data_IF_667740674520
#
_entry.id   IF_667740674520
#
_cell.length_a   1.000
_cell.length_b   1.000
_cell.length_c   1.000
_cell.angle_alpha   90.00
_cell.angle_beta   90.00
_cell.angle_gamma   90.00
#
_symmetry.space_group_name_H-M   'P 1'
#
loop_
_entity.id
_entity.type
_entity.pdbx_description
1 polymer ?
#
# COMPACT_ATOMS: atom_id res chain seq x y z
N UNK A 1 -22.41 1.62 -10.52
CA UNK A 1 -21.62 1.67 -10.11
C UNK A 1 -21.72 1.84 -8.45
N UNK A 2 -20.83 1.11 -7.56
CA UNK A 2 -21.32 1.16 -6.30
C UNK A 2 -20.51 2.44 -5.61
N UNK A 3 -21.54 3.55 -5.10
CA UNK A 3 -21.08 4.74 -4.28
C UNK A 3 -20.59 4.16 -3.55
N UNK A 4 -18.92 4.68 -3.55
CA UNK A 4 -18.01 4.88 -2.83
C UNK A 4 -17.98 6.14 -1.44
N UNK A 5 -17.45 5.24 -0.21
CA UNK A 5 -17.01 5.74 0.76
C UNK A 5 -16.79 7.14 0.36
N UNK A 6 -16.74 7.90 1.22
CA UNK A 6 -16.48 9.82 0.94
C UNK A 6 -14.89 9.60 1.37
N UNK A 7 -14.20 10.16 0.27
CA UNK A 7 -12.81 9.98 0.21
C UNK A 7 -12.59 11.57 1.77
N UNK A 8 -11.49 11.35 2.19
CA UNK A 8 -11.17 12.21 2.83
C UNK A 8 -10.07 13.33 2.17
N UNK A 9 -8.87 14.35 3.17
CA UNK A 9 -8.49 14.90 2.11
C UNK A 9 -7.16 15.09 1.45
N UNK A 10 -6.46 14.11 2.36
CA UNK A 10 -5.57 13.16 1.94
C UNK A 10 -5.70 11.75 1.11
N UNK A 11 -6.79 11.45 0.52
CA UNK A 11 -7.12 9.92 0.43
C UNK A 11 -6.87 9.78 -1.10
N UNK A 12 -6.37 10.82 -2.32
CA UNK A 12 -6.57 11.39 -3.47
C UNK A 12 -4.88 11.76 -4.24
N UNK A 13 -3.90 11.39 -2.68
CA UNK A 13 -2.35 11.35 -2.79
C UNK A 13 -1.76 10.47 -4.23
N UNK A 14 -0.47 11.50 -4.41
CA UNK A 14 -0.31 10.36 -5.27
C UNK A 14 1.56 9.86 -4.92
N UNK A 15 1.04 8.89 -5.40
CA UNK A 15 2.75 7.97 -4.98
C UNK A 15 3.83 8.30 -6.15
N UNK A 16 4.56 9.08 -4.71
CA UNK A 16 6.09 9.20 -5.73
C UNK A 16 7.06 7.64 -5.63
N UNK A 17 8.11 8.00 -6.73
CA UNK A 17 8.87 6.64 -7.05
C UNK A 17 9.56 6.41 -6.25
N UNK A 18 10.48 7.48 -5.17
CA UNK A 18 10.73 7.04 -4.07
C UNK A 18 10.38 6.20 -2.86
N UNK A 19 8.49 5.84 -3.16
CA UNK A 19 8.86 5.05 -2.07
C UNK A 19 8.44 4.04 -2.65
N UNK A 20 8.15 3.74 -3.85
CA UNK A 20 8.04 2.58 -4.44
C UNK A 20 9.91 1.97 -4.47
N UNK A 21 10.43 2.64 -4.74
CA UNK A 21 12.13 2.28 -5.37
C UNK A 21 12.99 1.67 -3.71
N UNK A 22 12.16 1.86 -2.51
CA UNK A 22 12.33 1.21 -1.31
C UNK A 22 11.74 -0.14 -1.07
N UNK A 23 10.73 -0.33 -1.25
CA UNK A 23 10.11 -1.65 -1.77
C UNK A 23 10.31 -2.87 -2.76
N UNK A 24 10.85 -2.34 -4.01
CA UNK A 24 10.84 -2.73 -4.73
C UNK A 24 12.09 -3.97 -4.64
N UNK A 25 13.14 -3.74 -3.70
CA UNK A 25 14.10 -5.46 -3.17
C UNK A 25 13.04 -6.15 -2.42
N UNK A 26 11.97 -5.75 -2.16
CA UNK A 26 11.54 -6.89 -0.70
C UNK A 26 10.31 -7.62 -1.42
N UNK A 27 9.48 -6.95 -2.41
CA UNK A 27 8.50 -7.80 -3.37
C UNK A 27 9.06 -9.00 -3.86
N UNK A 28 8.09 -9.95 -3.27
CA UNK A 28 8.50 -11.88 -3.63
C UNK A 28 8.09 -11.76 -5.18
N UNK A 29 8.13 -12.89 -5.75
CA UNK A 29 7.81 -13.06 -7.30
C UNK A 29 6.46 -13.37 -7.71
N UNK A 30 5.84 -12.58 -8.72
CA UNK A 30 4.35 -13.16 -8.82
C UNK A 30 3.87 -11.99 -9.43
N UNK A 31 2.60 -11.94 -9.92
CA UNK A 31 1.82 -11.12 -10.49
C UNK A 31 1.13 -10.34 -9.55
N UNK A 32 1.31 -8.93 -9.19
CA UNK A 32 0.54 -8.19 -8.25
C UNK A 32 -0.38 -7.02 -8.67
N UNK A 33 -1.54 -7.58 -7.90
CA UNK A 33 -2.80 -6.19 -7.73
C UNK A 33 -2.16 -5.06 -7.43
N UNK A 34 -2.56 -4.31 -7.69
CA UNK A 34 -2.83 -2.83 -7.78
C UNK A 34 -4.22 -2.09 -7.32
N UNK A 35 -4.34 -2.84 -6.13
CA UNK A 35 -5.69 -2.52 -5.91
C UNK A 35 -6.74 -0.92 -5.81
N UNK A 36 -5.88 -0.24 -6.07
CA UNK A 36 -6.48 1.16 -5.66
C UNK A 36 -5.34 2.52 -7.02
N UNK A 37 -5.70 1.55 -8.04
CA UNK A 37 -4.82 2.24 -9.08
C UNK A 37 -4.76 4.07 -9.12
N UNK A 38 -6.46 4.76 -9.36
CA UNK A 38 -5.74 5.63 -9.02
C UNK A 38 -5.79 6.50 -10.58
N UNK A 39 -4.78 7.30 -10.75
CA UNK A 39 -4.15 7.97 -11.79
C UNK A 39 -3.11 6.72 -12.62
N UNK A 40 -2.81 6.11 -12.09
CA UNK A 40 -2.07 4.54 -12.39
C UNK A 40 -0.86 4.72 -11.65
N UNK A 41 -0.49 5.61 -11.07
CA UNK A 41 1.10 5.85 -10.65
C UNK A 41 1.81 4.51 -10.10
N UNK A 42 1.57 4.28 -9.47
CA UNK A 42 2.29 2.61 -8.89
C UNK A 42 2.47 2.06 -9.47
N UNK A 43 0.85 1.55 -10.53
CA UNK A 43 1.39 0.48 -11.94
C UNK A 43 2.14 0.72 -12.72
N UNK A 44 2.45 2.11 -13.20
CA UNK A 44 3.77 2.35 -14.22
C UNK A 44 4.80 1.84 -13.54
N UNK A 45 4.97 2.27 -12.40
CA UNK A 45 6.85 2.10 -11.65
C UNK A 45 6.54 0.70 -11.27
N UNK A 46 5.75 -0.21 -11.13
CA UNK A 46 6.37 -1.20 -10.68
C UNK A 46 6.15 -2.20 -12.54
N UNK A 47 5.61 -1.89 -13.53
CA UNK A 47 5.59 -1.98 -14.61
C UNK A 47 6.90 -2.03 -15.39
N UNK A 48 7.60 -0.61 -15.02
CA UNK A 48 8.85 0.21 -14.98
C UNK A 48 9.82 -1.01 -15.30
N UNK A 49 9.66 -1.60 -13.36
CA UNK A 49 10.80 -2.37 -13.11
C UNK A 49 10.69 -3.61 -12.97
N UNK A 50 9.32 -3.93 -14.65
CA UNK A 50 9.56 -5.47 -14.71
C UNK A 50 8.50 -6.49 -14.17
N UNK A 51 7.79 -5.60 -13.35
CA UNK A 51 7.02 -6.57 -12.58
C UNK A 51 5.72 -6.81 -13.47
N UNK A 52 4.57 -7.80 -13.36
CA UNK A 52 3.75 -8.12 -14.84
C UNK A 52 2.38 -7.63 -13.25
N UNK A 53 1.74 -6.65 -13.30
CA UNK A 53 0.65 -6.12 -12.80
C UNK A 53 -1.19 -5.49 -13.28
N UNK A 54 -1.42 -6.62 -12.76
CA UNK A 54 -3.01 -6.12 -13.25
C UNK A 54 -3.95 -5.32 -12.04
N UNK A 55 -4.88 -4.71 -12.58
CA UNK A 55 -5.60 -3.71 -11.96
C UNK A 55 -6.85 -3.43 -12.41
N UNK A 56 -8.09 -2.51 -11.68
CA UNK A 56 -9.28 -2.49 -12.59
C UNK A 56 -9.35 -1.03 -11.93
N UNK A 57 -10.54 -0.52 -12.26
CA UNK A 57 -11.19 0.61 -11.72
C UNK A 57 -12.33 -0.01 -10.44
N UNK A 58 -12.70 -1.09 -10.72
CA UNK A 58 -13.35 -1.76 -9.92
C UNK A 58 -13.43 -1.43 -8.36
N UNK A 59 -14.68 -1.45 -7.47
CA UNK A 59 -14.26 -1.25 -6.55
C UNK A 59 -13.54 -2.43 -5.51
N UNK A 60 -12.31 -2.09 -4.41
CA UNK A 60 -11.72 -2.92 -3.97
C UNK A 60 -12.37 -4.07 -3.00
N UNK A 61 -13.49 -3.44 -2.32
CA UNK A 61 -14.47 -4.34 -1.32
C UNK A 61 -15.14 -5.31 -1.99
N UNK A 62 -15.29 -5.03 -3.24
CA UNK A 62 -16.60 -6.05 -4.38
C UNK A 62 -15.86 -6.98 -5.14
N UNK A 63 -14.82 -6.84 -5.46
CA UNK A 63 -13.91 -7.05 -6.36
C UNK A 63 -12.58 -7.85 -6.48
N UNK A 64 -11.79 -8.58 -7.13
CA UNK A 64 -10.77 -9.07 -7.09
C UNK A 64 -10.64 -10.26 -8.35
N UNK A 65 -8.89 -9.14 -8.63
CA UNK A 65 -9.21 -10.19 -10.12
C UNK A 65 -8.94 -11.97 -10.15
N UNK A 66 -8.80 -12.66 -11.21
CA UNK A 66 -9.30 -14.01 -11.48
C UNK A 66 -7.95 -14.61 -10.68
N UNK A 67 -7.02 -13.79 -11.19
CA UNK A 67 -5.02 -14.65 -11.12
C UNK A 67 -4.59 -13.27 -10.64
N UNK A 68 -4.16 -13.28 -9.11
CA UNK A 68 -2.97 -12.88 -8.66
C UNK A 68 -2.22 -13.37 -7.75
N UNK A 69 -1.02 -12.88 -7.36
CA UNK A 69 -0.24 -13.35 -6.39
C UNK A 69 0.14 -12.74 -5.21
N UNK A 70 0.22 -11.01 -5.32
CA UNK A 70 0.37 -10.14 -4.37
C UNK A 70 -0.20 -8.76 -4.33
N UNK A 71 -0.68 -8.27 -3.36
CA UNK A 71 -0.90 -6.63 -3.68
C UNK A 71 0.05 -5.79 -3.01
N UNK A 72 -0.03 -4.93 -4.13
CA UNK A 72 1.06 -3.45 -3.60
C UNK A 72 -0.03 -2.04 -3.78
N UNK A 73 -0.18 -1.92 -3.42
CA UNK A 73 -1.21 -0.34 -3.16
C UNK A 73 -0.79 0.87 -2.27
N UNK A 74 -1.36 1.84 -2.30
CA UNK A 74 -1.52 3.32 -1.78
C UNK A 74 -3.14 3.36 -1.28
N UNK A 75 -3.60 2.82 -0.52
CA UNK A 75 -5.18 2.59 -0.35
C UNK A 75 -5.60 4.27 0.19
N UNK A 76 -6.71 4.50 0.17
CA UNK A 76 -7.29 5.99 0.65
C UNK A 76 -7.45 5.53 2.15
N UNK A 77 -6.47 6.56 2.80
CA UNK A 77 -5.93 6.48 4.36
C UNK A 77 -7.42 6.84 5.44
N UNK A 78 -8.61 7.54 4.52
CA UNK A 78 -9.72 7.00 5.48
C UNK A 78 -10.18 5.71 5.74
N UNK A 79 -10.24 4.82 4.63
CA UNK A 79 -10.41 3.36 4.49
C UNK A 79 -9.38 2.72 4.93
N UNK A 80 -8.17 2.73 5.88
CA UNK A 80 -6.99 2.36 6.33
C UNK A 80 -7.49 0.57 6.76
N UNK A 81 -8.43 0.94 7.77
CA UNK A 81 -8.38 -0.14 8.86
C UNK A 81 -9.70 -1.68 7.79
N UNK A 82 -10.47 -1.18 7.16
CA UNK A 82 -11.36 -1.54 6.37
C UNK A 82 -10.34 -2.46 5.05
N UNK A 83 -9.22 -1.53 4.61
CA UNK A 83 -8.30 -1.92 3.91
C UNK A 83 -7.67 -3.27 4.17
N UNK A 84 -7.27 -3.31 5.40
CA UNK A 84 -6.50 -4.20 6.00
C UNK A 84 -7.27 -4.93 6.44
N UNK A 85 -7.93 -4.93 6.95
CA UNK A 85 -9.09 -6.31 7.09
C UNK A 85 -9.56 -7.08 5.70
N UNK A 86 -10.20 -6.46 4.90
CA UNK A 86 -10.20 -7.44 3.23
C UNK A 86 -8.45 -7.86 3.04
N UNK A 87 -7.90 -6.88 3.06
CA UNK A 87 -6.24 -7.39 2.63
C UNK A 87 -6.13 -9.08 3.58
N UNK A 88 -6.38 -9.05 4.40
CA UNK A 88 -6.13 -10.40 5.39
C UNK A 88 -6.74 -11.08 4.93
N UNK A 89 -8.24 -10.96 4.92
CA UNK A 89 -9.28 -12.19 4.56
C UNK A 89 -8.59 -12.83 2.65
N UNK A 90 -8.09 -11.90 1.93
CA UNK A 90 -7.73 -12.47 1.13
C UNK A 90 -6.41 -13.27 1.14
N UNK A 91 -5.91 -13.80 2.27
CA UNK A 91 -4.77 -14.46 2.57
C UNK A 91 -3.90 -14.50 1.86
N UNK A 92 -3.32 -13.35 0.57
CA UNK A 92 -1.84 -13.73 -0.06
C UNK A 92 -1.48 -12.40 0.43
N UNK A 93 -0.06 -12.47 0.12
CA UNK A 93 1.27 -11.45 0.63
C UNK A 93 0.82 -10.04 0.12
N UNK A 94 0.63 -8.89 0.71
CA UNK A 94 0.14 -7.13 0.63
C UNK A 94 1.46 -6.69 0.95
N UNK A 95 1.23 -5.56 0.30
CA UNK A 95 2.18 -4.35 0.93
C UNK A 95 1.17 -2.92 0.57
N UNK A 96 0.88 -2.11 1.60
CA UNK A 96 -0.12 -1.14 1.90
C UNK A 96 0.81 -0.19 2.55
N UNK A 97 0.61 0.87 1.27
CA UNK A 97 1.35 2.30 1.53
C UNK A 97 0.24 3.08 2.91
N UNK A 98 0.89 3.26 3.99
CA UNK A 98 -0.49 3.94 4.92
C UNK A 98 0.74 5.15 5.95
N UNK A 99 -0.43 5.88 6.63
CA UNK A 99 0.00 6.88 7.65
C UNK A 99 1.17 5.91 8.67
N UNK A 100 2.40 6.43 9.56
CA UNK A 100 2.66 5.96 10.81
C UNK A 100 1.71 6.13 11.90
N UNK A 101 0.82 6.57 11.81
CA UNK A 101 -0.10 6.76 12.91
C UNK A 101 -0.82 5.59 13.03
N UNK A 102 -1.02 4.73 11.55
CA UNK A 102 -1.83 3.37 11.38
C UNK A 102 -1.65 2.82 12.48
N UNK A 103 -0.14 2.77 13.09
CA UNK A 103 0.15 1.73 14.33
C UNK A 103 -0.46 1.77 15.65
N UNK A 104 -1.03 3.77 15.93
CA UNK A 104 -1.79 3.55 16.92
C UNK A 104 -3.44 4.04 16.94
N UNK A 105 -3.35 3.14 15.74
CA UNK A 105 -4.95 3.11 15.72
C UNK A 105 -5.57 1.90 16.18
N UNK A 106 -6.50 1.48 17.02
CA UNK A 106 -7.04 0.65 17.41
C UNK A 106 -7.51 -0.43 16.51
N UNK A 107 -8.55 0.30 15.52
CA UNK A 107 -8.99 -0.38 14.03
C UNK A 107 -7.69 -0.78 13.68
N UNK A 108 -7.29 -0.33 13.27
CA UNK A 108 -6.00 -0.95 12.59
C UNK A 108 -5.15 -2.21 13.19
N UNK A 109 -4.71 -1.93 14.88
CA UNK A 109 -3.98 -2.73 15.28
C UNK A 109 -4.45 -4.34 15.50
N UNK A 110 -5.81 -4.50 15.42
CA UNK A 110 -6.50 -5.53 15.26
C UNK A 110 -6.31 -6.37 13.79
N UNK A 111 -5.90 -5.48 13.10
CA UNK A 111 -5.65 -6.07 11.88
C UNK A 111 -3.90 -6.20 11.54
N UNK A 112 -2.86 -5.93 12.27
CA UNK A 112 -1.57 -5.74 12.12
C UNK A 112 -1.21 -6.99 12.79
N UNK A 113 -1.44 -7.91 13.15
CA UNK A 113 -1.23 -8.92 13.23
C UNK A 113 0.20 -9.82 12.45
N UNK A 114 1.36 -10.27 12.72
CA UNK A 114 2.20 -10.83 11.94
C UNK A 114 2.28 -9.68 10.81
N UNK A 115 2.22 -8.76 10.72
CA UNK A 115 2.25 -7.74 9.73
C UNK A 115 4.18 -7.40 10.22
N UNK A 116 5.08 -6.69 8.84
CA UNK A 116 6.51 -6.13 9.44
C UNK A 116 5.86 -4.89 8.15
N UNK A 117 6.99 -3.88 8.87
CA UNK A 117 6.64 -2.58 8.51
C UNK A 117 8.12 -2.12 8.03
N UNK A 118 7.84 -1.40 6.72
CA UNK A 118 9.14 -1.30 6.18
C UNK A 118 8.81 0.49 6.64
N UNK A 119 9.36 1.53 7.40
CA UNK A 119 10.00 2.65 7.27
C UNK A 119 10.62 2.80 6.12
N UNK A 120 10.05 4.31 5.43
CA UNK A 120 11.07 5.15 4.82
C UNK A 120 12.13 6.12 5.28
N UNK A 121 12.60 6.05 4.64
CA UNK A 121 13.91 7.10 5.34
C UNK A 121 13.76 8.72 5.88
N UNK A 122 12.52 9.29 5.19
CA UNK A 122 12.08 10.70 5.34
C UNK A 122 10.39 10.65 5.17
N UNK A 123 10.10 12.27 5.55
CA UNK A 123 8.83 12.29 4.75
C UNK A 123 8.55 12.22 3.25
N UNK A 124 7.73 11.44 2.42
CA UNK A 124 7.50 11.87 0.98
C UNK A 124 6.37 12.68 0.78
N UNK A 125 6.91 13.66 -0.13
CA UNK A 125 5.79 14.45 -0.39
C UNK A 125 4.76 14.00 -1.47
N UNK A 126 3.33 13.27 -1.22
CA UNK A 126 2.92 13.14 -1.67
C UNK A 126 1.94 14.21 -2.41
N UNK A 127 1.92 15.92 -2.33
CA UNK A 127 1.19 16.81 -2.36
C UNK A 127 1.74 17.16 -3.67
N UNK A 128 2.97 17.45 -3.58
CA UNK A 128 4.16 18.39 -4.63
C UNK A 128 4.21 19.45 -4.26
N UNK A 129 3.61 19.87 -2.70
CA UNK A 129 3.57 21.38 -2.26
C UNK A 129 4.11 21.49 -1.46
N UNK A 130 5.08 20.86 -0.92
CA UNK A 130 6.27 20.60 0.45
C UNK A 130 5.97 19.28 0.98
N UNK A 131 6.45 18.94 2.15
CA UNK A 131 6.82 17.55 2.89
C UNK A 131 5.14 17.76 3.54
N UNK A 132 4.50 16.50 3.59
CA UNK A 132 3.58 16.52 4.40
C UNK A 132 3.30 16.65 6.21
N UNK A 133 2.99 16.36 6.90
CA UNK A 133 2.98 16.54 7.96
C UNK A 133 3.12 15.29 8.32
N UNK A 134 2.31 14.36 8.15
CA UNK A 134 2.81 12.98 8.17
C UNK A 134 3.95 12.22 7.22
N UNK A 135 3.83 11.14 8.32
CA UNK A 135 5.10 9.72 8.19
C UNK A 135 4.59 8.95 7.40
N UNK A 136 4.77 8.08 5.98
CA UNK A 136 3.81 6.93 5.88
C UNK A 136 5.23 5.88 5.60
N UNK A 137 4.85 4.73 5.84
CA UNK A 137 5.48 3.64 5.85
C UNK A 137 4.62 2.61 5.29
N UNK A 138 5.09 1.35 4.71
CA UNK A 138 4.35 0.04 3.93
C UNK A 138 4.56 -1.09 5.19
N UNK A 139 3.63 -0.79 5.01
CA UNK A 139 2.59 -2.40 6.07
C UNK A 139 2.59 -3.58 5.34
N UNK A 140 3.58 -4.63 5.51
CA UNK A 140 3.94 -6.08 4.61
C UNK A 140 3.32 -6.88 5.36
N UNK A 141 2.45 -8.10 4.64
CA UNK A 141 2.49 -9.67 5.05
C UNK A 141 2.81 -10.47 4.17
N UNK A 142 3.47 -11.35 4.33
CA UNK A 142 4.39 -12.17 3.55
C UNK A 142 5.73 -11.80 2.60
N UNK A 143 6.15 -10.60 3.13
CA UNK A 143 7.45 -10.20 2.70
C UNK A 143 8.57 -10.81 2.84
N UNK A 144 8.24 -11.51 4.17
CA UNK A 144 9.89 -12.17 4.88
C UNK A 144 10.94 -10.60 4.95
N UNK A 145 10.33 -9.62 5.64
CA UNK A 145 11.14 -8.84 5.78
C UNK A 145 12.28 -9.06 7.11
N UNK A 146 13.45 -8.36 6.84
CA UNK A 146 14.34 -9.22 8.28
C UNK A 146 14.27 -8.72 9.25
N UNK A 147 13.61 -8.21 9.71
CA UNK A 147 13.12 -7.64 11.18
C UNK A 147 11.48 -7.49 10.77
N UNK A 148 10.45 -7.21 11.66
CA UNK A 148 9.37 -6.87 12.29
C UNK A 148 9.67 -5.02 11.93
N UNK A 149 10.40 -4.73 12.47
CA UNK A 149 10.36 -3.29 12.22
C UNK A 149 11.34 -2.69 11.42
N UNK A 150 11.58 -2.49 9.90
CA UNK A 150 12.66 -1.74 9.03
C UNK A 150 12.57 -0.80 8.59
N UNK A 151 14.14 -0.31 9.16
CA UNK A 151 14.36 1.11 9.03
C UNK A 151 15.07 1.30 7.86
N UNK A 152 14.80 1.72 6.27
CA UNK A 152 15.21 2.24 5.26
C UNK A 152 16.62 3.16 5.50
N UNK A 153 17.62 2.89 5.38
CA UNK A 153 18.97 3.82 5.66
C UNK A 153 19.21 4.23 4.50
N UNK A 154 19.55 5.59 4.24
CA UNK A 154 20.09 6.36 2.79
C UNK A 154 21.39 6.59 3.21
#
# INVERSE_FOLDING_TARGET
MIERAKRGPYDEVYTPAEAIRHLLPHIPEGTIWESAPGKGNIVRLLEGAGHEVVWSKKDYFDWQPDEWDIMVTNPPFSLKAKWLERANSLGKPYALLLPVTALGSRECQLQLNECQVLFLPRRIDFTGGGAPWFSVAWYTKGFELSSQLLFVKE
#
